data_IF_694240803717
#
_entry.id   IF_694240803717
#
_cell.length_a   1.000
_cell.length_b   1.000
_cell.length_c   1.000
_cell.angle_alpha   90.00
_cell.angle_beta   90.00
_cell.angle_gamma   90.00
#
_symmetry.space_group_name_H-M   'P 1'
#
loop_
_entity.id
_entity.type
_entity.pdbx_description
1 polymer ?
#
# COMPACT_ATOMS: atom_id res chain seq x y z
N UNK A 1 1.22 -28.84 19.66
CA UNK A 1 1.05 -27.40 18.59
C UNK A 1 0.64 -27.94 17.73
N UNK A 2 -0.40 -27.17 17.17
CA UNK A 2 -1.22 -26.90 16.13
C UNK A 2 -0.89 -26.16 14.76
N UNK A 3 -0.38 -26.79 13.69
CA UNK A 3 0.04 -25.85 12.63
C UNK A 3 -0.75 -25.42 11.96
N UNK A 4 -0.84 -24.13 11.61
CA UNK A 4 -1.94 -23.58 10.99
C UNK A 4 -0.98 -23.39 9.40
N UNK A 5 -1.37 -24.89 8.71
CA UNK A 5 -0.51 -24.89 7.53
C UNK A 5 -1.02 -26.07 6.89
N UNK A 6 -1.45 -26.80 7.50
CA UNK A 6 -2.65 -28.35 6.89
C UNK A 6 -3.74 -27.58 7.39
N UNK A 7 -4.71 -26.56 6.26
CA UNK A 7 -5.69 -26.15 5.97
C UNK A 7 -6.24 -27.43 5.15
N UNK A 8 -6.80 -28.79 5.86
CA UNK A 8 -7.05 -29.94 5.06
C UNK A 8 -7.58 -29.97 4.29
N UNK A 9 -6.82 -30.08 2.99
CA UNK A 9 -6.78 -30.02 1.25
C UNK A 9 -8.43 -30.04 0.81
N UNK A 10 -8.56 -31.70 1.90
CA UNK A 10 -10.29 -31.87 2.35
C UNK A 10 -11.67 -30.88 1.83
N UNK A 11 -11.19 -29.42 2.43
CA UNK A 11 -11.98 -28.11 2.63
C UNK A 11 -12.13 -27.40 1.24
N UNK A 12 -11.19 -27.59 0.08
CA UNK A 12 -11.04 -27.00 -0.91
C UNK A 12 -11.73 -28.16 -1.89
N UNK A 13 -12.61 -27.59 -2.57
CA UNK A 13 -13.83 -28.04 -3.44
C UNK A 13 -13.56 -27.37 -5.27
N UNK A 14 -13.18 -26.82 -5.28
CA UNK A 14 -11.97 -26.27 -6.44
C UNK A 14 -10.96 -25.01 -6.19
N UNK A 15 -9.73 -25.30 -7.45
CA UNK A 15 -9.00 -24.71 -7.56
C UNK A 15 -8.68 -24.13 -8.81
N UNK A 16 -8.78 -23.03 -9.36
CA UNK A 16 -8.75 -22.55 -10.80
C UNK A 16 -7.92 -21.23 -11.16
N UNK A 17 -7.48 -21.18 -12.02
CA UNK A 17 -6.55 -19.77 -12.81
C UNK A 17 -8.08 -18.83 -13.40
N UNK A 18 -7.73 -17.83 -12.99
CA UNK A 18 -9.43 -16.94 -13.74
C UNK A 18 -8.93 -15.67 -14.34
N UNK A 19 -9.33 -15.19 -15.56
CA UNK A 19 -8.55 -14.46 -16.56
C UNK A 19 -8.05 -14.92 -17.34
N UNK A 20 -7.44 -13.78 -18.34
CA UNK A 20 -6.79 -14.35 -19.46
C UNK A 20 -5.37 -13.81 -19.29
N UNK A 21 -4.63 -14.89 -19.71
CA UNK A 21 -3.24 -14.56 -19.55
C UNK A 21 -2.23 -13.34 -20.55
N UNK A 22 -1.87 -12.75 -19.65
CA UNK A 22 -1.11 -11.31 -20.46
C UNK A 22 0.03 -11.39 -19.97
N UNK A 23 0.93 -11.31 -20.74
CA UNK A 23 2.40 -11.58 -20.56
C UNK A 23 3.21 -11.13 -19.80
N UNK A 24 3.68 -11.61 -18.70
CA UNK A 24 4.16 -10.97 -17.59
C UNK A 24 3.53 -10.67 -16.25
N UNK A 25 2.79 -11.59 -16.19
CA UNK A 25 1.37 -11.20 -15.29
C UNK A 25 0.91 -12.66 -15.00
N UNK A 26 1.26 -13.11 -13.58
CA UNK A 26 0.97 -14.56 -13.11
C UNK A 26 -0.92 -13.99 -13.17
N UNK A 27 -1.50 -15.25 -13.39
CA UNK A 27 -3.24 -15.21 -13.01
C UNK A 27 -3.53 -15.47 -11.72
N UNK A 28 -4.33 -14.57 -11.27
CA UNK A 28 -5.09 -14.88 -10.16
C UNK A 28 -5.87 -16.41 -10.20
N UNK A 29 -5.36 -16.89 -8.71
CA UNK A 29 -6.32 -18.33 -8.49
C UNK A 29 -7.65 -17.97 -7.74
N UNK A 30 -8.69 -18.18 -8.44
CA UNK A 30 -9.97 -18.69 -7.52
C UNK A 30 -9.83 -19.86 -6.72
N UNK A 31 -10.52 -20.30 -4.98
CA UNK A 31 -10.04 -21.25 -4.55
C UNK A 31 -11.54 -21.10 -3.47
N UNK A 32 -12.04 -22.13 -4.13
CA UNK A 32 -13.82 -22.44 -3.18
C UNK A 32 -13.76 -23.38 -2.65
N UNK A 33 -13.84 -22.66 -1.44
CA UNK A 33 -14.35 -23.92 -0.23
C UNK A 33 -15.18 -24.37 -0.07
N UNK A 34 -15.43 -26.08 0.71
CA UNK A 34 -16.47 -26.88 1.10
C UNK A 34 -17.52 -25.63 1.94
N UNK A 35 -16.83 -24.67 2.94
CA UNK A 35 -17.38 -24.22 4.18
C UNK A 35 -16.89 -22.79 4.08
N UNK A 36 -18.06 -22.02 4.28
CA UNK A 36 -17.74 -20.65 4.28
C UNK A 36 -16.90 -19.70 5.61
N UNK A 37 -17.10 -20.72 6.60
CA UNK A 37 -16.21 -20.24 7.94
C UNK A 37 -14.98 -20.87 7.73
N UNK A 38 -14.57 -21.41 6.40
CA UNK A 38 -12.51 -21.45 5.85
C UNK A 38 -12.26 -20.31 5.43
N UNK A 39 -13.63 -20.20 4.46
CA UNK A 39 -12.99 -19.09 3.56
C UNK A 39 -13.18 -17.24 4.56
N UNK A 40 -13.49 -17.54 6.11
CA UNK A 40 -13.54 -16.49 6.95
C UNK A 40 -12.51 -16.31 7.34
N UNK A 41 -12.15 -17.50 8.10
CA UNK A 41 -10.86 -17.54 8.97
C UNK A 41 -9.72 -17.42 8.23
N UNK A 42 -9.37 -17.52 6.91
CA UNK A 42 -8.47 -17.34 5.86
C UNK A 42 -8.12 -16.19 5.66
N UNK A 43 -9.45 -15.15 5.67
CA UNK A 43 -9.36 -13.85 5.41
C UNK A 43 -9.48 -13.11 6.50
N UNK A 44 -9.64 -13.42 7.65
CA UNK A 44 -9.03 -12.73 8.77
C UNK A 44 -7.86 -12.97 9.35
N UNK A 45 -7.42 -14.18 9.22
CA UNK A 45 -5.50 -14.52 9.35
C UNK A 45 -4.68 -14.11 8.23
N UNK A 46 -5.75 -13.34 7.35
CA UNK A 46 -4.56 -12.62 5.74
C UNK A 46 -3.23 -12.01 6.27
N UNK A 47 -3.44 -11.14 7.23
CA UNK A 47 -2.03 -9.82 7.66
C UNK A 47 -1.03 -11.06 8.46
N UNK A 48 -1.71 -11.94 9.09
CA UNK A 48 -0.89 -13.00 9.63
C UNK A 48 -0.14 -13.83 8.99
N UNK A 49 -1.10 -14.20 7.92
CA UNK A 49 -0.22 -15.24 6.82
C UNK A 49 1.02 -14.44 6.03
N UNK A 50 0.49 -13.58 5.86
CA UNK A 50 1.43 -12.49 4.59
C UNK A 50 2.59 -12.06 5.41
N UNK A 51 2.70 -11.97 6.83
CA UNK A 51 3.79 -11.73 7.86
C UNK A 51 4.72 -12.54 7.87
N UNK A 52 4.29 -13.62 8.36
CA UNK A 52 4.80 -15.23 9.03
C UNK A 52 5.25 -16.07 7.97
N UNK A 53 4.86 -16.24 6.58
CA UNK A 53 4.93 -17.18 6.07
C UNK A 53 5.40 -17.26 4.39
N UNK A 54 6.25 -15.77 4.70
CA UNK A 54 6.87 -15.16 3.18
C UNK A 54 6.27 -14.92 2.59
N UNK A 55 4.91 -14.76 2.55
CA UNK A 55 3.37 -14.55 0.85
C UNK A 55 3.35 -13.01 1.27
N UNK A 56 4.79 -12.03 1.57
CA UNK A 56 4.11 -10.44 1.50
C UNK A 56 3.78 -9.85 0.13
N UNK A 57 4.37 -10.80 -0.88
CA UNK A 57 3.90 -10.57 -2.37
C UNK A 57 2.48 -11.12 -2.97
N UNK A 58 1.72 -11.56 -2.01
CA UNK A 58 0.22 -12.75 -2.67
C UNK A 58 -0.89 -11.93 -1.88
N UNK A 59 -1.71 -11.42 -2.53
CA UNK A 59 -2.90 -10.53 -2.08
C UNK A 59 -4.13 -12.05 -1.64
N UNK A 60 -4.23 -11.89 -1.09
CA UNK A 60 -5.79 -12.43 -0.41
C UNK A 60 -6.88 -11.70 -0.61
N UNK A 61 -8.09 -11.85 -1.20
CA UNK A 61 -8.85 -11.00 -0.93
C UNK A 61 -10.35 -11.86 -1.50
N UNK A 62 -11.52 -11.53 -0.91
CA UNK A 62 -12.84 -12.44 -0.96
C UNK A 62 -12.78 -12.78 -2.45
N UNK A 63 -14.04 -13.67 -2.85
CA UNK A 63 -14.51 -13.01 -4.54
C UNK A 63 -15.01 -11.81 -4.57
N UNK A 64 -15.70 -10.97 -5.03
CA UNK A 64 -16.66 -9.88 -4.85
C UNK A 64 -17.75 -10.37 -6.36
N UNK A 65 -18.87 -9.89 -6.61
CA UNK A 65 -19.63 -9.29 -7.45
C UNK A 65 -18.96 -8.40 -8.28
N UNK A 66 -20.03 -8.22 -9.45
CA UNK A 66 -19.36 -7.10 -10.40
C UNK A 66 -19.83 -5.51 -9.77
N UNK A 67 -20.93 -5.58 -9.09
CA UNK A 67 -21.20 -4.42 -8.39
C UNK A 67 -20.58 -4.21 -7.22
N UNK A 68 -20.07 -5.08 -6.28
CA UNK A 68 -19.25 -4.65 -4.59
C UNK A 68 -17.57 -4.54 -5.77
N UNK A 69 -17.05 -4.49 -6.53
CA UNK A 69 -16.25 -4.33 -7.53
C UNK A 69 -16.09 -3.00 -7.87
N UNK A 70 -17.65 -2.50 -8.09
CA UNK A 70 -17.63 -1.21 -8.74
C UNK A 70 -17.74 -0.39 -7.64
N UNK A 71 -18.31 -0.70 -6.32
CA UNK A 71 -18.67 0.28 -5.09
C UNK A 71 -17.41 0.48 -4.48
N UNK A 72 -16.23 -1.11 -4.31
CA UNK A 72 -15.37 -0.56 -4.06
C UNK A 72 -13.88 0.27 -4.54
N UNK A 73 -13.93 0.54 -6.02
CA UNK A 73 -13.27 0.84 -6.86
C UNK A 73 -13.56 2.42 -6.60
N UNK A 74 -14.77 2.87 -6.23
CA UNK A 74 -15.39 4.33 -6.04
C UNK A 74 -14.90 4.52 -4.76
N UNK A 75 -15.29 3.78 -3.60
CA UNK A 75 -14.30 3.82 -2.24
C UNK A 75 -12.83 4.18 -2.30
N UNK A 76 -11.87 3.80 -2.94
CA UNK A 76 -10.71 3.37 -3.42
C UNK A 76 -10.03 4.68 -3.68
N UNK A 77 -10.89 4.83 -4.98
CA UNK A 77 -10.33 6.30 -5.62
C UNK A 77 -10.94 7.60 -5.06
N UNK A 78 -12.18 7.46 -4.41
CA UNK A 78 -12.57 8.22 -3.24
C UNK A 78 -11.56 8.86 -1.97
N UNK A 79 -11.02 7.61 -1.48
CA UNK A 79 -9.93 7.76 -0.57
C UNK A 79 -8.68 8.05 -1.22
N UNK A 80 -8.33 7.48 -2.27
CA UNK A 80 -7.21 8.78 -2.88
C UNK A 80 -6.95 10.04 -3.28
N UNK A 81 -8.32 10.32 -3.43
CA UNK A 81 -8.30 11.98 -3.95
C UNK A 81 -8.64 12.69 -2.35
N UNK A 82 -8.89 12.11 -1.29
CA UNK A 82 -9.00 12.77 0.00
C UNK A 82 -7.42 13.15 0.27
N UNK A 83 -6.85 12.05 0.02
CA UNK A 83 -5.19 11.53 0.68
C UNK A 83 -4.47 12.87 0.09
N UNK A 84 -4.55 12.58 -1.18
CA UNK A 84 -3.96 13.42 -2.05
C UNK A 84 -3.95 15.38 -1.93
N UNK A 85 -5.27 15.24 -1.66
CA UNK A 85 -5.93 16.98 -1.14
C UNK A 85 -5.03 17.55 0.08
N UNK A 86 -5.38 16.18 1.26
CA UNK A 86 -4.56 16.15 2.39
C UNK A 86 -2.80 16.80 2.47
N UNK A 87 -2.55 16.04 1.54
CA UNK A 87 -1.22 16.21 1.20
C UNK A 87 -0.62 17.41 0.62
N UNK A 88 -1.52 17.84 -0.31
CA UNK A 88 -1.41 19.28 -1.15
C UNK A 88 -1.27 20.54 0.08
N UNK A 89 -2.39 20.24 0.94
CA UNK A 89 -2.70 21.05 2.14
C UNK A 89 -1.67 21.31 2.82
N UNK A 90 -1.21 20.18 3.57
CA UNK A 90 0.30 20.16 4.36
C UNK A 90 1.27 20.88 3.55
N UNK A 91 1.16 20.73 2.46
CA UNK A 91 2.81 21.13 1.70
C UNK A 91 2.42 22.56 1.79
N UNK A 92 0.85 23.09 1.28
CA UNK A 92 1.05 24.35 1.41
C UNK A 92 1.24 24.86 2.52
N UNK A 93 0.82 24.65 3.49
CA UNK A 93 1.03 25.47 4.89
C UNK A 93 2.66 25.04 5.24
N UNK A 94 3.25 24.62 5.10
CA UNK A 94 4.78 24.35 5.45
C UNK A 94 5.25 25.50 4.49
N UNK A 95 4.83 26.02 3.25
CA UNK A 95 4.87 27.18 2.51
C UNK A 95 5.01 28.51 3.26
N UNK A 96 3.69 28.63 3.63
CA UNK A 96 3.30 29.85 4.49
C UNK A 96 4.49 30.23 5.53
N UNK A 97 4.69 29.00 6.54
CA UNK A 97 5.37 29.45 7.61
C UNK A 97 6.89 29.70 7.18
N UNK A 98 7.39 29.57 6.13
CA UNK A 98 8.76 29.83 5.85
C UNK A 98 8.66 30.85 5.04
N UNK A 99 7.99 32.08 5.19
CA UNK A 99 8.31 33.27 4.63
C UNK A 99 7.84 34.56 5.64
N UNK A 100 7.87 34.12 7.04
CA UNK A 100 7.34 35.30 7.93
C UNK A 100 8.61 35.34 8.95
N UNK A 101 10.25 35.46 8.27
CA UNK A 101 11.23 36.40 9.05
C UNK A 101 11.91 37.10 7.93
N UNK A 102 11.84 38.61 7.87
CA UNK A 102 13.06 38.86 7.96
C UNK A 102 14.16 39.42 8.66
N UNK A 103 14.95 38.38 8.93
CA UNK A 103 16.04 38.95 9.99
C UNK A 103 17.34 39.60 9.39
N UNK A 104 17.01 40.87 9.42
CA UNK A 104 17.89 42.28 8.90
C UNK A 104 19.44 41.87 9.96
N UNK A 105 20.18 41.47 9.08
CA UNK A 105 21.66 41.40 9.21
C UNK A 105 22.43 41.81 8.71
N UNK A 106 23.58 42.77 9.32
CA UNK A 106 24.39 43.77 8.56
C UNK A 106 25.46 43.08 8.03
N UNK A 107 25.36 43.24 6.39
CA UNK A 107 26.31 43.03 5.71
C UNK A 107 27.96 43.30 6.09
N UNK A 108 28.90 42.61 7.01
CA UNK A 108 30.22 43.24 6.74
C UNK A 108 30.98 42.40 5.91
N UNK A 109 31.26 43.38 4.79
CA UNK A 109 32.27 42.99 3.63
C UNK A 109 33.57 43.03 4.34
N UNK A 110 33.75 41.72 4.09
CA UNK A 110 35.52 41.47 4.20
C UNK A 110 36.24 41.67 3.09
N UNK A 111 37.38 42.02 3.38
CA UNK A 111 38.51 42.64 2.05
C UNK A 111 39.54 41.67 2.33
N UNK A 112 39.82 41.24 0.96
CA UNK A 112 40.43 40.05 0.49
C UNK A 112 41.76 40.53 1.16
N UNK A 113 42.76 39.75 1.91
CA UNK A 113 43.89 40.13 1.82
C UNK A 113 44.78 39.39 1.15
N UNK A 114 45.47 40.40 0.18
CA UNK A 114 46.35 39.84 -0.39
C UNK A 114 47.84 39.13 0.13
N UNK A 115 48.14 38.18 0.10
CA UNK A 115 49.20 37.27 0.73
C UNK A 115 50.17 37.14 -0.53
N UNK A 116 51.21 37.85 -0.77
CA UNK A 116 52.39 37.84 -1.66
C UNK A 116 53.25 36.70 -0.64
N UNK A 117 53.45 35.90 -1.52
CA UNK A 117 54.46 34.91 -0.87
C UNK A 117 55.94 35.40 -1.73
N UNK A 118 56.71 35.55 -1.11
CA UNK A 118 58.09 35.51 -0.97
C UNK A 118 58.85 34.59 -0.15
#
# INVERSE_FOLDING_TARGET
MKTIGEGDMTQVTNFQRIGWFASGRIRPVKVTFKEESVRTRILQEKARLRDKQGYQRVYLDRDRTQEERTTLKERVQRRKEEREAMTKMSRTQTQEEGQTHPTESPTKRLQPRHSQRN
#
